data_IF_903645650612
#
_entry.id   IF_903645650612
#
_cell.length_a   1.000
_cell.length_b   1.000
_cell.length_c   1.000
_cell.angle_alpha   90.00
_cell.angle_beta   90.00
_cell.angle_gamma   90.00
#
_symmetry.space_group_name_H-M   'P 1'
#
loop_
_entity.id
_entity.type
_entity.pdbx_description
1 polymer ?
#
# COMPACT_ATOMS: atom_id res chain seq x y z
N UNK A 1 24.48 -31.72 -15.31
CA UNK A 1 25.10 -30.22 -15.27
C UNK A 1 24.18 -29.48 -16.23
N UNK A 2 22.81 -28.85 -15.29
CA UNK A 2 22.26 -28.18 -16.31
C UNK A 2 22.31 -26.50 -16.61
N UNK A 3 22.65 -26.70 -18.13
CA UNK A 3 23.07 -25.01 -18.14
C UNK A 3 22.89 -24.28 -16.97
N UNK A 4 23.77 -23.19 -17.40
CA UNK A 4 24.28 -21.73 -16.95
C UNK A 4 23.33 -20.48 -17.13
N UNK A 5 22.23 -21.10 -18.96
CA UNK A 5 22.02 -20.62 -19.69
C UNK A 5 20.60 -19.69 -19.53
N UNK A 6 19.87 -20.27 -18.43
CA UNK A 6 18.26 -19.80 -17.95
C UNK A 6 18.22 -18.89 -16.87
N UNK A 7 19.56 -18.64 -16.25
CA UNK A 7 20.03 -17.74 -14.97
C UNK A 7 19.31 -16.39 -15.66
N UNK A 8 18.54 -15.99 -14.40
CA UNK A 8 18.13 -14.59 -14.75
C UNK A 8 19.63 -13.62 -14.21
N UNK A 9 19.85 -12.37 -14.69
CA UNK A 9 21.16 -11.51 -13.99
C UNK A 9 20.81 -10.42 -13.35
N UNK A 10 21.67 -9.76 -12.63
CA UNK A 10 21.27 -8.34 -11.63
C UNK A 10 20.59 -8.05 -12.74
N UNK A 11 20.63 -7.39 -13.69
CA UNK A 11 20.07 -6.46 -15.05
C UNK A 11 19.16 -7.06 -15.36
N UNK A 12 18.12 -8.66 -15.41
CA UNK A 12 17.38 -8.87 -15.30
C UNK A 12 16.27 -8.04 -14.39
N UNK A 13 16.99 -8.26 -13.30
CA UNK A 13 16.03 -8.18 -12.27
C UNK A 13 16.00 -6.40 -12.31
N UNK A 14 17.04 -6.16 -12.30
CA UNK A 14 16.41 -4.26 -12.18
C UNK A 14 15.67 -3.72 -13.53
N UNK A 15 15.75 -4.61 -14.67
CA UNK A 15 15.00 -4.43 -15.50
C UNK A 15 13.65 -4.61 -15.26
N UNK A 16 13.33 -5.11 -14.54
CA UNK A 16 11.85 -5.63 -13.72
C UNK A 16 11.33 -4.97 -12.86
N UNK A 17 12.37 -4.65 -12.07
CA UNK A 17 12.18 -3.26 -11.23
C UNK A 17 11.58 -1.91 -12.04
N UNK A 18 12.04 -1.78 -13.10
CA UNK A 18 11.89 -0.38 -13.95
C UNK A 18 10.71 -0.36 -14.82
N UNK A 19 10.16 -2.07 -14.95
CA UNK A 19 8.86 -1.93 -15.46
C UNK A 19 7.73 -2.05 -14.63
N UNK A 20 8.13 -2.01 -13.53
CA UNK A 20 6.89 -1.76 -12.55
C UNK A 20 6.35 -0.23 -12.83
N UNK A 21 7.15 0.79 -13.63
CA UNK A 21 6.09 2.02 -14.33
C UNK A 21 4.91 1.60 -14.96
N UNK A 22 5.25 0.62 -15.54
CA UNK A 22 3.69 0.34 -16.52
C UNK A 22 2.81 -0.45 -16.01
N UNK A 23 2.85 -0.99 -14.49
CA UNK A 23 2.18 -1.79 -13.83
C UNK A 23 0.54 -1.25 -13.96
N UNK A 24 -0.06 0.39 -14.03
CA UNK A 24 -1.30 0.53 -14.23
C UNK A 24 -1.66 0.21 -15.36
N UNK A 25 -0.94 0.17 -16.32
CA UNK A 25 -1.69 0.34 -17.41
C UNK A 25 -2.42 -0.44 -18.27
N UNK A 26 -2.51 -1.53 -17.38
CA UNK A 26 -3.76 -2.55 -17.44
C UNK A 26 -4.61 -2.53 -16.71
N UNK A 27 -4.59 -1.89 -15.84
CA UNK A 27 -5.60 -1.90 -15.05
C UNK A 27 -7.22 -1.94 -15.44
N UNK A 28 -7.72 -3.25 -14.33
CA UNK A 28 -9.40 -3.60 -15.60
C UNK A 28 -10.06 -3.37 -13.82
N UNK A 29 -11.04 -4.26 -14.07
CA UNK A 29 -12.16 -4.35 -13.03
C UNK A 29 -12.04 -6.05 -12.12
N UNK A 30 -11.74 -6.92 -13.17
CA UNK A 30 -11.78 -8.21 -12.98
C UNK A 30 -10.72 -8.41 -12.31
N UNK A 31 -9.09 -8.01 -12.78
CA UNK A 31 -7.88 -8.63 -12.25
C UNK A 31 -7.48 -7.29 -11.52
N UNK A 32 -7.96 -6.15 -11.49
CA UNK A 32 -7.12 -5.06 -11.10
C UNK A 32 -5.62 -4.93 -11.74
N UNK A 33 -5.06 -5.03 -11.22
CA UNK A 33 -3.01 -4.75 -11.71
C UNK A 33 -2.63 -6.33 -12.27
N UNK A 34 -3.77 -7.00 -12.38
CA UNK A 34 -3.29 -8.42 -12.42
C UNK A 34 -2.69 -8.68 -14.16
N UNK A 35 -3.12 -8.31 -14.47
CA UNK A 35 -2.03 -8.13 -16.30
C UNK A 35 -1.29 -7.34 -16.10
N UNK A 36 -1.16 -6.83 -15.97
CA UNK A 36 0.01 -5.77 -16.20
C UNK A 36 1.35 -6.18 -15.10
N UNK A 37 0.90 -6.88 -14.03
CA UNK A 37 1.99 -7.64 -13.21
C UNK A 37 2.47 -8.72 -13.90
N UNK A 38 1.55 -9.35 -14.70
CA UNK A 38 1.95 -10.36 -15.14
C UNK A 38 2.92 -9.99 -16.50
N UNK A 39 2.55 -8.60 -17.26
CA UNK A 39 3.34 -7.78 -18.23
C UNK A 39 4.83 -7.84 -17.59
N UNK A 40 5.11 -7.11 -16.04
CA UNK A 40 6.50 -6.97 -16.00
C UNK A 40 7.17 -7.82 -15.16
N UNK A 41 6.60 -9.55 -15.17
CA UNK A 41 7.40 -10.53 -14.82
C UNK A 41 7.61 -11.35 -16.14
N UNK A 42 6.63 -11.16 -17.28
CA UNK A 42 7.31 -11.78 -18.02
C UNK A 42 8.22 -11.96 -18.90
N UNK A 43 9.28 -11.12 -19.31
CA UNK A 43 10.73 -11.14 -20.00
C UNK A 43 11.48 -12.25 -18.98
N UNK A 44 11.47 -12.07 -17.54
CA UNK A 44 12.16 -12.95 -16.78
C UNK A 44 11.42 -14.41 -16.95
N UNK A 45 10.17 -14.70 -16.71
CA UNK A 45 9.45 -16.04 -16.98
C UNK A 45 9.91 -17.01 -18.34
N UNK A 46 9.90 -15.90 -19.43
CA UNK A 46 10.26 -16.28 -20.90
C UNK A 46 11.75 -16.24 -20.50
N UNK A 47 12.94 -15.94 -19.47
CA UNK A 47 14.07 -16.82 -20.01
C UNK A 47 13.67 -17.83 -18.51
N UNK A 48 13.66 -17.78 -17.48
CA UNK A 48 13.55 -18.56 -16.89
C UNK A 48 13.33 -20.41 -17.43
N UNK A 49 11.79 -20.05 -17.83
CA UNK A 49 11.42 -21.14 -18.94
C UNK A 49 11.13 -21.40 -20.30
N UNK A 50 12.79 -20.76 -21.00
CA UNK A 50 12.74 -21.00 -21.79
C UNK A 50 13.13 -22.03 -23.22
N UNK A 51 13.46 -23.07 -22.11
CA UNK A 51 13.06 -24.77 -22.75
C UNK A 51 11.81 -25.58 -22.46
N UNK A 52 11.02 -24.90 -21.49
CA UNK A 52 9.56 -25.26 -21.51
C UNK A 52 8.31 -24.48 -21.45
N UNK A 53 7.69 -24.42 -22.72
CA UNK A 53 6.80 -23.25 -23.06
C UNK A 53 5.31 -23.69 -22.53
N UNK A 54 5.45 -24.89 -21.96
CA UNK A 54 4.12 -25.66 -21.62
C UNK A 54 3.95 -25.11 -19.74
N UNK A 55 5.14 -25.12 -18.73
CA UNK A 55 5.01 -24.18 -17.75
C UNK A 55 5.28 -22.84 -17.81
N UNK A 56 5.52 -22.38 -18.63
CA UNK A 56 5.29 -20.65 -18.95
C UNK A 56 4.09 -20.36 -19.26
N UNK A 57 3.68 -21.14 -19.67
CA UNK A 57 2.02 -20.87 -19.94
C UNK A 57 1.00 -20.96 -19.23
N UNK A 58 1.81 -22.58 -18.33
CA UNK A 58 1.18 -22.52 -16.62
C UNK A 58 1.33 -21.51 -15.60
N UNK A 59 2.08 -21.10 -16.03
CA UNK A 59 2.94 -20.17 -15.18
C UNK A 59 2.38 -18.34 -15.40
N UNK A 60 2.14 -18.32 -16.41
CA UNK A 60 1.78 -17.39 -16.72
C UNK A 60 0.44 -16.75 -16.40
N UNK A 61 -0.51 -18.18 -16.96
CA UNK A 61 -2.12 -17.84 -16.63
C UNK A 61 -2.35 -17.59 -15.47
N UNK A 62 -1.25 -18.29 -14.10
CA UNK A 62 -1.24 -18.35 -12.67
C UNK A 62 -1.51 -17.10 -12.10
N UNK A 63 -0.65 -15.96 -12.78
CA UNK A 63 -0.05 -14.80 -12.58
C UNK A 63 -1.26 -13.65 -13.50
N UNK A 64 -2.33 -14.10 -14.38
CA UNK A 64 -3.41 -13.30 -14.46
C UNK A 64 -4.26 -13.45 -13.43
N UNK A 65 -4.00 -13.47 -12.34
CA UNK A 65 -5.09 -13.59 -11.56
C UNK A 65 -5.35 -12.30 -10.95
N UNK A 66 -6.20 -11.78 -9.71
CA UNK A 66 -6.41 -10.58 -8.76
C UNK A 66 -5.28 -9.89 -8.13
N UNK A 67 -4.71 -9.29 -8.57
CA UNK A 67 -3.78 -8.79 -7.66
C UNK A 67 -3.57 -7.23 -7.58
N UNK A 68 -3.49 -6.43 -6.93
CA UNK A 68 -3.37 -5.15 -6.06
C UNK A 68 -2.40 -5.04 -5.20
N UNK A 69 -1.55 -3.88 -5.36
CA UNK A 69 -0.51 -3.68 -4.02
C UNK A 69 0.01 -2.27 -4.83
N UNK A 70 0.47 -1.63 -4.05
CA UNK A 70 1.27 -0.13 -4.12
C UNK A 70 2.28 -0.47 -5.16
N UNK A 71 2.48 0.40 -6.61
CA UNK A 71 3.17 0.88 -7.29
C UNK A 71 4.98 0.61 -7.19
N UNK A 72 4.90 1.29 -5.54
CA UNK A 72 6.06 1.66 -5.65
C UNK A 72 7.05 0.31 -4.80
N UNK A 73 6.32 -0.46 -4.22
CA UNK A 73 6.90 -1.58 -3.85
C UNK A 73 6.86 -2.95 -4.65
N UNK A 74 5.89 -2.94 -5.69
CA UNK A 74 6.08 -4.14 -6.70
C UNK A 74 7.28 -4.65 -7.01
N UNK A 75 8.27 -3.78 -7.50
CA UNK A 75 9.66 -4.67 -7.63
C UNK A 75 9.78 -5.68 -6.36
N UNK A 76 9.67 -5.20 -5.52
CA UNK A 76 10.03 -6.62 -4.57
C UNK A 76 9.20 -7.42 -4.34
N UNK A 77 8.05 -7.68 -4.51
CA UNK A 77 7.46 -8.85 -5.24
C UNK A 77 7.54 -9.50 -6.34
N UNK A 78 7.80 -8.82 -7.23
CA UNK A 78 8.21 -9.43 -8.28
C UNK A 78 9.26 -10.06 -8.53
N UNK A 79 10.48 -8.94 -8.17
CA UNK A 79 11.94 -9.78 -8.03
C UNK A 79 12.14 -11.27 -7.11
N UNK A 80 11.30 -10.92 -6.04
CA UNK A 80 11.06 -12.19 -5.20
C UNK A 80 10.53 -13.44 -5.65
N UNK A 81 9.54 -13.04 -6.38
CA UNK A 81 8.48 -14.07 -6.83
C UNK A 81 9.30 -15.14 -7.93
N UNK A 82 10.55 -13.80 -9.27
CA UNK A 82 11.11 -14.24 -9.92
C UNK A 82 12.55 -15.29 -9.05
N UNK A 83 13.11 -14.78 -8.65
CA UNK A 83 14.37 -15.82 -7.64
C UNK A 83 13.22 -16.98 -7.22
N UNK A 84 12.05 -17.10 -7.00
CA UNK A 84 11.87 -18.37 -6.41
C UNK A 84 11.26 -19.52 -7.76
N UNK A 85 10.55 -18.75 -8.99
CA UNK A 85 10.67 -19.35 -9.90
C UNK A 85 12.13 -20.21 -10.54
N UNK A 86 12.67 -19.03 -10.63
CA UNK A 86 14.36 -19.73 -10.89
C UNK A 86 15.01 -20.80 -10.17
N UNK A 87 14.69 -20.86 -8.59
CA UNK A 87 14.76 -22.02 -7.96
C UNK A 87 14.15 -23.12 -8.11
N UNK A 88 13.15 -23.28 -8.99
CA UNK A 88 12.09 -24.03 -9.31
C UNK A 88 11.24 -24.37 -7.90
N UNK A 89 10.71 -23.25 -7.36
CA UNK A 89 9.59 -23.64 -6.51
C UNK A 89 8.40 -23.76 -7.43
N UNK A 90 7.13 -24.15 -6.53
CA UNK A 90 5.85 -24.50 -7.04
C UNK A 90 5.23 -23.20 -7.45
N UNK A 91 4.27 -23.02 -8.12
CA UNK A 91 3.40 -22.08 -8.67
C UNK A 91 2.76 -22.06 -7.35
N UNK A 92 2.33 -22.44 -6.79
CA UNK A 92 1.24 -22.52 -5.72
C UNK A 92 2.23 -22.17 -4.43
N UNK A 93 3.41 -22.26 -4.05
CA UNK A 93 4.32 -21.85 -2.67
C UNK A 93 4.29 -20.18 -3.69
N UNK A 94 4.77 -20.16 -4.71
CA UNK A 94 5.10 -18.93 -5.18
C UNK A 94 3.94 -17.65 -5.10
N UNK A 95 2.71 -18.08 -5.27
CA UNK A 95 1.15 -17.94 -5.70
C UNK A 95 1.00 -17.59 -3.97
N UNK A 96 1.08 -18.12 -3.19
CA UNK A 96 0.92 -17.52 -1.50
C UNK A 96 1.98 -16.62 -0.94
N UNK A 97 3.08 -16.71 -1.70
CA UNK A 97 3.66 -15.69 -0.74
C UNK A 97 3.33 -14.21 -1.79
N UNK A 98 3.11 -14.12 -2.69
CA UNK A 98 2.80 -13.03 -3.45
C UNK A 98 1.53 -12.40 -2.76
N UNK A 99 0.82 -13.23 -2.80
CA UNK A 99 -0.90 -13.10 -1.72
C UNK A 99 -0.59 -12.43 -0.62
N UNK A 100 0.10 -13.51 0.14
CA UNK A 100 0.01 -12.35 1.46
C UNK A 100 0.98 -11.14 1.58
N UNK A 101 1.66 -11.31 0.54
CA UNK A 101 2.66 -9.71 0.78
C UNK A 101 1.96 -8.68 -0.06
N UNK A 102 0.93 -8.84 -0.76
CA UNK A 102 0.23 -7.88 -1.67
C UNK A 102 -0.44 -6.99 -0.83
N UNK A 103 -1.24 -7.10 0.26
CA UNK A 103 -1.91 -6.56 1.05
C UNK A 103 -1.23 -5.22 1.96
N UNK A 104 -0.18 -6.12 2.95
CA UNK A 104 0.77 -5.47 3.28
C UNK A 104 1.46 -4.48 2.66
N UNK A 105 2.09 -4.88 1.68
CA UNK A 105 2.87 -4.17 1.05
C UNK A 105 2.59 -2.53 0.14
N UNK A 106 0.74 -3.07 0.17
CA UNK A 106 -0.20 -2.05 -0.66
C UNK A 106 -0.20 -0.70 0.77
N UNK A 107 -0.56 -0.86 1.84
CA UNK A 107 -0.82 -0.31 2.97
C UNK A 107 0.66 0.77 3.24
N UNK A 108 1.47 -0.22 3.23
CA UNK A 108 3.23 0.26 3.64
C UNK A 108 3.62 1.34 2.23
N UNK A 109 3.46 1.12 0.98
CA UNK A 109 4.08 1.85 0.13
C UNK A 109 2.61 2.94 -0.03
N UNK A 110 1.59 3.00 -0.03
CA UNK A 110 0.70 4.10 -0.34
C UNK A 110 1.31 5.13 0.95
N UNK A 111 1.45 4.84 2.06
CA UNK A 111 1.65 5.19 3.35
C UNK A 111 2.87 6.09 3.08
N UNK A 112 3.92 5.21 2.79
CA UNK A 112 5.19 6.16 2.20
C UNK A 112 5.17 7.49 0.92
N UNK A 113 4.41 7.14 0.13
CA UNK A 113 3.99 7.65 -1.81
C UNK A 113 3.06 9.19 -0.97
N UNK A 114 2.14 8.53 -0.78
CA UNK A 114 0.74 9.36 -0.98
C UNK A 114 0.86 10.29 0.66
N UNK A 115 1.24 9.96 1.92
CA UNK A 115 1.03 10.22 2.98
C UNK A 115 2.20 11.08 3.84
N UNK A 116 3.53 10.31 3.75
CA UNK A 116 4.72 10.83 3.26
C UNK A 116 6.08 11.71 2.56
N UNK A 117 6.22 11.47 1.17
CA UNK A 117 6.69 11.69 0.65
C UNK A 117 6.10 13.17 -0.04
N UNK A 118 4.69 12.65 -0.52
CA UNK A 118 4.09 13.52 -1.27
C UNK A 118 3.99 14.98 -0.28
N UNK A 119 2.96 14.70 0.42
CA UNK A 119 2.86 15.95 1.39
C UNK A 119 4.14 16.74 1.94
N UNK A 120 5.32 15.77 2.54
CA UNK A 120 6.55 16.61 2.53
C UNK A 120 7.71 17.34 1.60
N UNK A 121 7.37 17.28 0.21
CA UNK A 121 7.50 17.85 -0.84
C UNK A 121 6.81 18.75 -1.10
N UNK A 122 5.92 18.14 -1.62
CA UNK A 122 4.62 19.30 -1.52
C UNK A 122 4.86 20.86 -0.62
N UNK A 123 4.46 20.75 0.49
CA UNK A 123 4.84 21.92 1.33
C UNK A 123 6.34 22.48 1.22
N UNK A 124 6.97 21.82 1.08
CA UNK A 124 8.69 22.40 1.13
C UNK A 124 8.45 23.30 -0.37
N UNK A 125 8.63 22.90 -1.48
CA UNK A 125 8.33 23.40 -2.49
C UNK A 125 6.83 24.42 -2.65
N UNK A 126 5.86 24.39 -2.07
CA UNK A 126 4.80 25.36 -2.48
C UNK A 126 5.30 26.58 -1.18
N UNK A 127 6.33 26.33 0.14
CA UNK A 127 6.78 27.06 0.76
C UNK A 127 7.76 27.79 -0.32
N UNK A 128 8.58 27.62 -1.51
CA UNK A 128 9.69 28.07 -1.95
C UNK A 128 8.93 28.47 -3.21
N UNK A 129 8.36 28.24 -3.96
CA UNK A 129 7.04 28.88 -4.80
C UNK A 129 6.87 30.54 -4.26
N UNK A 130 6.22 30.24 -2.76
CA UNK A 130 5.60 31.60 -2.37
C UNK A 130 6.58 32.26 -1.91
N UNK A 131 7.74 31.97 -1.95
CA UNK A 131 8.89 32.74 -1.49
C UNK A 131 9.38 33.52 -3.00
N UNK A 132 8.86 33.24 -4.55
CA UNK A 132 9.08 33.44 -5.84
C UNK A 132 9.99 33.15 -6.62
N UNK A 133 10.82 31.51 -6.11
CA UNK A 133 11.63 31.06 -6.59
C UNK A 133 10.69 29.90 -7.69
N UNK A 134 11.03 30.14 -8.79
CA UNK A 134 10.06 30.15 -10.09
C UNK A 134 10.36 28.57 -10.30
N UNK A 135 11.10 28.02 -10.05
CA UNK A 135 12.11 26.55 -10.19
C UNK A 135 10.79 25.13 -9.21
N UNK A 136 10.47 25.85 -8.56
CA UNK A 136 9.64 25.16 -7.19
C UNK A 136 9.09 23.82 -7.97
N UNK A 137 8.17 24.47 -9.08
CA UNK A 137 7.13 23.56 -9.08
C UNK A 137 7.71 22.03 -10.06
N UNK A 138 9.22 22.43 -10.79
CA UNK A 138 10.27 21.41 -11.58
C UNK A 138 10.73 20.85 -10.57
N UNK A 139 11.52 21.24 -9.18
CA UNK A 139 11.80 20.91 -8.17
C UNK A 139 11.44 19.60 -7.32
N UNK A 140 9.57 20.38 -7.15
CA UNK A 140 8.76 19.18 -7.04
C UNK A 140 8.67 18.21 -7.90
N UNK A 141 8.34 17.96 -8.82
CA UNK A 141 8.89 17.02 -10.02
C UNK A 141 9.66 16.17 -9.90
N UNK A 142 11.09 17.02 -9.99
CA UNK A 142 12.37 16.07 -9.44
C UNK A 142 12.40 15.19 -8.86
N UNK A 143 12.05 15.65 -6.98
CA UNK A 143 11.89 14.95 -5.88
C UNK A 143 11.39 13.80 -5.90
N UNK A 144 10.06 14.20 -6.49
CA UNK A 144 8.99 12.67 -5.97
C UNK A 144 9.58 12.06 -7.09
N UNK A 145 10.31 12.24 -8.67
CA UNK A 145 10.75 11.60 -9.22
C UNK A 145 12.06 10.48 -9.03
N UNK A 146 12.60 11.34 -8.33
CA UNK A 146 14.31 10.39 -7.95
C UNK A 146 13.80 10.06 -6.49
N UNK A 147 12.80 10.53 -5.51
CA UNK A 147 12.43 9.41 -4.53
C UNK A 147 11.76 7.98 -4.58
N UNK A 148 10.83 7.74 -5.74
CA UNK A 148 10.22 6.67 -5.92
C UNK A 148 11.03 6.05 -7.05
N UNK A 149 11.91 6.22 -7.72
CA UNK A 149 13.20 5.41 -8.35
C UNK A 149 13.40 4.91 -7.58
N UNK A 150 14.34 5.87 -6.92
CA UNK A 150 15.64 5.06 -5.45
C UNK A 150 14.40 4.07 -4.85
N UNK A 151 12.93 4.28 -4.09
CA UNK A 151 12.66 3.10 -3.65
C UNK A 151 12.11 1.99 -4.21
N UNK A 152 12.07 2.10 -6.00
CA UNK A 152 11.99 0.95 -6.76
C UNK A 152 13.06 0.60 -6.54
N UNK A 153 14.04 0.94 -6.74
CA UNK A 153 15.32 -0.03 -6.95
C UNK A 153 15.80 -0.51 -6.20
N UNK A 154 15.53 0.17 -4.88
CA UNK A 154 16.08 -0.63 -3.50
C UNK A 154 14.99 -1.66 -3.29
N UNK A 155 13.81 -1.52 -3.33
CA UNK A 155 12.55 -2.84 -3.37
C UNK A 155 12.58 -3.51 -4.51
N UNK A 156 13.62 -3.53 -5.11
CA UNK A 156 14.08 -4.44 -6.42
C UNK A 156 15.01 -5.12 -6.25
N UNK A 157 16.14 -4.82 -5.35
CA UNK A 157 16.98 -5.32 -5.14
C UNK A 157 16.57 -6.28 -3.62
N UNK A 158 16.70 -5.74 -2.80
CA UNK A 158 15.88 -6.13 -1.43
C UNK A 158 15.00 -7.64 -2.04
N UNK A 159 13.82 -7.58 -3.02
CA UNK A 159 13.22 -9.22 -3.33
C UNK A 159 14.22 -9.74 -3.59
N UNK A 160 14.91 -9.43 -4.83
CA UNK A 160 16.12 -10.54 -5.60
C UNK A 160 17.05 -10.79 -4.51
N UNK A 161 17.73 -9.90 -3.62
CA UNK A 161 18.37 -10.40 -2.18
C UNK A 161 17.88 -11.79 -1.27
N UNK A 162 16.64 -11.51 -0.76
CA UNK A 162 15.79 -12.08 -0.17
C UNK A 162 15.19 -13.65 -1.02
N UNK A 163 14.77 -13.23 -2.49
CA UNK A 163 14.52 -14.60 -3.33
C UNK A 163 16.05 -15.07 -3.05
N UNK A 164 17.44 -15.05 -3.68
CA UNK A 164 18.09 -15.77 -3.92
C UNK A 164 18.93 -16.11 -2.27
N UNK A 165 18.74 -15.37 -1.11
CA UNK A 165 19.47 -16.23 0.01
C UNK A 165 18.76 -16.83 0.45
N UNK A 166 17.43 -16.77 0.65
CA UNK A 166 16.30 -17.36 1.58
C UNK A 166 16.01 -19.29 0.80
N UNK A 167 16.31 -19.27 -0.73
CA UNK A 167 16.30 -20.64 -0.60
C UNK A 167 17.03 -21.72 0.02
N UNK A 168 18.07 -21.37 0.53
CA UNK A 168 18.57 -22.19 1.46
C UNK A 168 17.72 -22.39 2.72
N UNK A 169 16.65 -21.84 3.19
CA UNK A 169 15.96 -21.91 4.43
C UNK A 169 14.63 -21.34 4.03
N UNK A 170 14.08 -21.18 2.99
CA UNK A 170 12.44 -20.64 2.82
C UNK A 170 11.39 -21.05 2.93
N UNK A 171 11.21 -22.60 3.13
CA UNK A 171 10.21 -23.20 3.51
C UNK A 171 9.95 -22.84 5.13
N UNK A 172 10.82 -22.96 6.04
CA UNK A 172 10.29 -22.56 7.23
C UNK A 172 10.55 -21.08 7.52
N UNK A 173 10.92 -20.34 6.56
CA UNK A 173 11.18 -18.68 6.70
C UNK A 173 9.66 -17.89 6.00
N UNK A 174 9.08 -19.03 5.18
CA UNK A 174 8.23 -17.96 4.56
C UNK A 174 6.82 -18.09 5.40
N UNK A 175 6.52 -18.77 6.30
CA UNK A 175 5.21 -18.70 7.29
C UNK A 175 5.16 -17.52 7.74
N UNK A 176 6.54 -17.45 8.78
CA UNK A 176 7.27 -15.98 9.24
C UNK A 176 7.76 -14.57 8.53
N UNK A 177 7.69 -14.75 7.55
CA UNK A 177 7.61 -13.64 6.61
C UNK A 177 6.54 -13.14 6.34
N UNK A 178 5.50 -14.00 6.15
CA UNK A 178 3.69 -13.64 5.92
C UNK A 178 3.36 -13.50 7.25
N UNK A 179 3.61 -13.92 8.57
CA UNK A 179 3.14 -13.65 9.38
C UNK A 179 3.64 -12.11 9.95
N UNK A 180 4.92 -12.19 10.01
CA UNK A 180 5.71 -10.60 9.86
C UNK A 180 5.01 -9.66 9.31
N UNK A 181 5.39 -9.77 8.00
CA UNK A 181 4.21 -8.55 6.77
C UNK A 181 2.36 -8.50 6.92
N UNK A 182 1.61 -9.63 7.59
CA UNK A 182 0.15 -9.37 8.62
C UNK A 182 0.40 -8.29 9.42
N UNK A 183 1.20 -8.74 10.33
CA UNK A 183 1.07 -7.84 11.40
C UNK A 183 2.00 -6.59 10.93
N UNK A 184 2.76 -6.56 10.34
CA UNK A 184 2.69 -4.65 9.96
C UNK A 184 1.76 -4.35 9.15
N UNK A 185 1.22 -4.92 8.12
CA UNK A 185 -0.25 -4.35 7.51
C UNK A 185 -1.41 -4.33 8.41
N UNK A 186 -1.85 -4.86 9.08
CA UNK A 186 -2.47 -4.60 10.36
C UNK A 186 -2.35 -3.78 10.97
N UNK A 187 -1.01 -3.57 11.30
CA UNK A 187 -0.65 -2.31 12.27
C UNK A 187 -0.89 -0.75 11.57
N UNK A 188 -0.43 -0.88 10.10
CA UNK A 188 -0.54 -0.11 9.12
C UNK A 188 -1.58 0.44 8.57
N UNK A 189 -2.34 -0.58 8.28
CA UNK A 189 -3.97 -0.06 8.07
C UNK A 189 -4.72 0.48 9.31
N UNK A 190 -4.49 -0.04 10.49
CA UNK A 190 -5.37 0.33 11.69
C UNK A 190 -4.76 1.55 12.08
N UNK A 191 -3.62 2.44 11.42
CA UNK A 191 -2.77 3.36 11.73
C UNK A 191 -3.27 4.72 10.75
N UNK A 192 -3.53 3.86 9.68
CA UNK A 192 -4.58 4.32 8.56
C UNK A 192 -5.54 5.12 9.00
N UNK A 193 -6.86 3.58 9.19
CA UNK A 193 -7.74 3.60 9.58
C UNK A 193 -7.88 4.84 10.32
N UNK A 194 -7.52 5.22 11.64
CA UNK A 194 -7.82 5.94 12.63
C UNK A 194 -7.09 6.97 12.01
N UNK A 195 -6.32 7.72 10.74
CA UNK A 195 -5.95 8.70 10.71
C UNK A 195 -6.84 9.50 9.98
N UNK A 196 -7.20 8.38 8.95
CA UNK A 196 -8.27 9.39 7.47
C UNK A 196 -9.21 9.52 7.86
N UNK A 197 -9.88 9.09 8.88
CA UNK A 197 -11.38 9.37 9.57
C UNK A 197 -10.99 10.83 10.06
N UNK A 198 -11.19 11.71 9.73
CA UNK A 198 -11.23 13.04 10.25
C UNK A 198 -12.70 13.63 11.50
N UNK A 199 -13.45 12.39 11.36
CA UNK A 199 -14.87 13.45 12.54
C UNK A 199 -14.07 13.88 13.61
N UNK A 200 -14.70 14.86 13.97
CA UNK A 200 -14.62 15.91 14.81
C UNK A 200 -16.06 16.34 15.31
N UNK A 201 -15.86 16.29 17.02
CA UNK A 201 -17.42 16.73 17.80
C UNK A 201 -17.05 18.04 17.71
N UNK A 202 -18.08 19.36 17.16
CA UNK A 202 -18.12 20.66 17.06
C UNK A 202 -19.25 21.27 17.97
N UNK A 203 -19.62 20.29 19.27
CA UNK A 203 -20.27 20.39 20.46
C UNK A 203 -19.41 21.20 21.62
N UNK A 204 -19.68 22.92 21.54
CA UNK A 204 -18.95 23.27 22.22
C UNK A 204 -19.87 24.10 23.29
N UNK A 205 -19.36 24.43 24.74
CA UNK A 205 -19.96 25.07 25.92
C UNK A 205 -19.37 26.09 26.20
N UNK A 206 -19.93 27.69 26.18
CA UNK A 206 -19.53 28.47 26.78
C UNK A 206 -19.82 28.37 28.01
N UNK A 207 -19.11 28.46 28.97
CA UNK A 207 -18.86 28.98 30.39
C UNK A 207 -18.36 29.97 31.33
N UNK A 208 -18.82 30.95 31.80
CA UNK A 208 -18.10 32.31 32.68
C UNK A 208 -17.68 31.54 33.72
N UNK A 209 -16.47 31.86 33.86
CA UNK A 209 -15.41 31.33 34.85
C UNK A 209 -15.59 32.79 35.63
N UNK A 210 -15.18 32.48 37.49
CA UNK A 210 -14.99 33.17 38.29
C UNK A 210 -14.47 34.82 38.31
N UNK A 211 -13.10 34.55 37.28
CA UNK A 211 -12.62 35.61 36.74
C UNK A 211 -13.25 36.36 35.82
N UNK A 212 -14.82 36.77 35.27
CA UNK A 212 -15.47 37.21 34.66
C UNK A 212 -14.84 36.72 33.22
N UNK A 213 -14.42 35.97 32.55
CA UNK A 213 -14.00 35.53 31.42
C UNK A 213 -15.00 34.48 31.00
N UNK A 214 -15.16 34.33 29.19
CA UNK A 214 -15.77 33.81 28.94
C UNK A 214 -14.87 32.54 28.66
N UNK A 215 -14.99 31.09 28.92
CA UNK A 215 -14.04 30.13 28.44
C UNK A 215 -14.70 29.12 27.98
N UNK A 216 -14.82 28.57 26.62
CA UNK A 216 -15.20 27.46 25.31
C UNK A 216 -14.84 26.38 25.80
N UNK A 217 -15.40 25.42 26.60
CA UNK A 217 -15.16 23.68 26.74
C UNK A 217 -16.20 23.34 25.50
N UNK A 218 -14.49 22.46 24.48
CA UNK A 218 -15.35 21.96 23.46
C UNK A 218 -14.62 20.46 24.29
N UNK A 219 -16.02 19.45 23.72
CA UNK A 219 -15.99 18.33 24.09
C UNK A 219 -14.91 17.61 23.35
N UNK A 220 -14.58 18.04 21.90
CA UNK A 220 -13.31 17.13 21.34
C UNK A 220 -11.96 17.44 22.28
N UNK A 221 -11.86 18.49 22.93
CA UNK A 221 -10.58 18.44 23.31
C UNK A 221 -10.42 17.67 24.41
N UNK A 222 -11.60 17.47 25.57
CA UNK A 222 -11.60 16.17 26.39
C UNK A 222 -11.81 15.35 26.45
N UNK A 223 -12.16 14.80 24.97
CA UNK A 223 -11.81 13.41 24.43
C UNK A 223 -10.57 12.99 23.94
N UNK A 224 -9.95 14.22 23.05
CA UNK A 224 -8.63 13.87 23.14
C UNK A 224 -7.45 13.72 24.02
N UNK A 225 -7.27 14.69 25.27
CA UNK A 225 -7.07 14.08 26.26
C UNK A 225 -7.71 13.09 27.06
N UNK A 226 -8.17 12.27 26.83
CA UNK A 226 -8.45 11.01 27.52
C UNK A 226 -8.32 9.89 26.22
N UNK A 227 -8.47 9.84 25.27
CA UNK A 227 -8.23 9.00 24.30
C UNK A 227 -8.51 9.84 22.60
N UNK A 228 -7.06 10.13 22.25
CA UNK A 228 -7.01 10.66 21.05
C UNK A 228 -7.76 9.96 19.86
N UNK A 229 -8.13 10.72 18.71
CA UNK A 229 -8.88 9.74 18.06
C UNK A 229 -9.86 8.81 18.49
N UNK A 230 -10.56 8.94 19.42
CA UNK A 230 -12.09 8.15 20.01
C UNK A 230 -12.88 7.91 19.03
N UNK A 231 -13.30 9.10 18.61
CA UNK A 231 -14.55 8.94 17.29
C UNK A 231 -14.00 8.25 15.93
N UNK A 232 -12.93 8.45 15.54
CA UNK A 232 -12.02 8.07 14.41
C UNK A 232 -12.23 6.40 14.14
N UNK A 233 -12.11 6.13 15.63
CA UNK A 233 -11.31 4.38 15.85
C UNK A 233 -12.83 4.02 16.11
N UNK A 234 -14.00 4.27 16.99
CA UNK A 234 -15.19 3.96 16.61
C UNK A 234 -16.04 4.00 15.75
N UNK A 235 -15.68 4.82 14.86
CA UNK A 235 -16.50 4.49 13.02
C UNK A 235 -16.43 3.76 12.46
N UNK A 236 -14.67 3.07 12.98
CA UNK A 236 -13.77 2.32 12.13
C UNK A 236 -14.23 0.87 12.26
N UNK A 237 -14.40 0.53 13.88
CA UNK A 237 -15.24 -0.62 14.76
C UNK A 237 -16.18 -0.78 14.04
N UNK A 238 -17.44 0.32 13.86
CA UNK A 238 -18.45 0.44 13.34
C UNK A 238 -18.60 -0.17 11.68
N UNK A 239 -18.28 0.00 11.11
CA UNK A 239 -17.63 0.02 9.59
C UNK A 239 -16.98 -1.58 9.53
N UNK A 240 -16.31 -1.77 10.37
CA UNK A 240 -15.49 -3.25 10.25
C UNK A 240 -16.84 -4.46 10.60
N UNK A 241 -17.55 -3.72 12.04
CA UNK A 241 -18.69 -4.51 12.32
C UNK A 241 -19.73 -5.02 11.68
N UNK A 242 -20.68 -3.94 10.56
CA UNK A 242 -21.12 -4.32 9.38
C UNK A 242 -20.98 -4.50 8.45
N UNK A 243 -19.24 -5.04 7.83
CA UNK A 243 -19.17 -5.23 7.21
C UNK A 243 -19.07 -6.66 7.39
N UNK A 244 -18.39 -7.17 8.47
CA UNK A 244 -17.98 -9.02 8.74
C UNK A 244 -18.91 -9.40 9.21
N UNK A 245 -19.57 -8.96 10.35
CA UNK A 245 -21.20 -9.52 10.78
C UNK A 245 -22.70 -8.95 10.32
N UNK A 246 -22.54 -7.93 9.85
CA UNK A 246 -24.18 -8.05 9.50
C UNK A 246 -24.03 -8.32 7.85
N UNK A 247 -22.73 -8.06 7.08
CA UNK A 247 -22.30 -8.75 5.79
C UNK A 247 -23.16 -7.55 4.74
N UNK A 248 -23.06 -6.48 5.53
CA UNK A 248 -23.33 -4.87 4.26
C UNK A 248 -22.38 -4.99 3.36
N UNK A 249 -22.51 -4.85 2.22
CA UNK A 249 -21.96 -4.60 1.06
C UNK A 249 -21.75 -2.71 1.42
N UNK A 250 -20.42 -2.42 0.57
CA UNK A 250 -19.52 -1.41 0.67
C UNK A 250 -20.40 0.00 -0.20
N UNK A 251 -21.66 0.04 -0.63
CA UNK A 251 -22.88 1.52 -0.74
C UNK A 251 -24.07 1.26 -0.06
N UNK A 252 -24.02 0.22 0.67
CA UNK A 252 -25.11 0.21 1.86
C UNK A 252 -24.27 1.25 3.25
N UNK A 253 -22.93 0.65 3.21
CA UNK A 253 -21.59 1.63 4.32
C UNK A 253 -21.78 2.92 3.87
N UNK A 254 -21.59 3.02 2.37
CA UNK A 254 -21.17 4.61 2.01
C UNK A 254 -22.36 5.37 2.49
N UNK A 255 -23.40 5.21 1.90
CA UNK A 255 -25.12 5.84 2.38
C UNK A 255 -24.97 6.01 3.59
N UNK A 256 -24.89 4.43 4.24
CA UNK A 256 -24.74 4.72 6.00
C UNK A 256 -24.12 6.59 6.76
N UNK A 257 -23.20 5.88 6.13
CA UNK A 257 -21.79 6.90 6.71
C UNK A 257 -22.20 8.66 6.12
N UNK A 258 -22.62 8.58 5.09
CA UNK A 258 -23.13 9.80 3.91
C UNK A 258 -24.15 10.58 5.15
N UNK A 259 -25.40 9.59 4.87
CA UNK A 259 -26.67 10.03 5.48
C UNK A 259 -26.45 10.44 6.93
N UNK A 260 -25.31 9.96 8.06
CA UNK A 260 -25.29 10.09 9.26
C UNK A 260 -23.99 11.13 9.51
N UNK A 261 -23.53 11.91 8.66
CA UNK A 261 -22.76 12.38 8.02
C UNK A 261 -23.22 13.72 8.37
N UNK A 262 -24.22 13.80 7.11
CA UNK A 262 -25.41 15.36 6.66
C UNK A 262 -26.01 15.27 7.44
N UNK A 263 -26.84 14.24 8.62
CA UNK A 263 -27.78 14.55 9.79
C UNK A 263 -26.79 15.40 10.82
N UNK A 264 -25.48 14.97 11.43
CA UNK A 264 -25.01 15.07 12.56
C UNK A 264 -24.22 16.05 11.90
N UNK A 265 -23.96 16.87 11.05
CA UNK A 265 -23.71 18.32 10.78
C UNK A 265 -24.56 18.96 10.63
N UNK A 266 -25.58 18.86 10.26
CA UNK A 266 -27.35 19.45 10.69
C UNK A 266 -26.95 19.87 12.08
N UNK A 267 -27.34 18.59 12.88
CA UNK A 267 -27.24 18.96 14.19
C UNK A 267 -26.76 19.57 14.79
N UNK A 268 -25.18 19.81 14.27
CA UNK A 268 -24.00 20.69 14.85
C UNK A 268 -23.32 19.96 15.84
N UNK A 269 -23.48 18.34 15.90
CA UNK A 269 -22.91 17.42 16.78
C UNK A 269 -21.45 17.44 15.69
N UNK A 270 -21.05 17.43 14.24
CA UNK A 270 -20.02 16.73 13.60
C UNK A 270 -19.63 18.47 13.03
N UNK A 271 -17.92 18.34 12.78
CA UNK A 271 -17.48 19.46 12.56
C UNK A 271 -16.40 19.00 11.07
#
# INVERSE_FOLDING_TARGET
MESNQNKLTKRDYFRTALRSYILQNGFNYNTYQGVSYLNVILPGLKKIYKDNPEKLKETAKANLEFYNTSPHLVPFISNLQLAMYEDGQSIDSVRSIKMALMGPLAGIGDSIAQFGLAPLFSTIFAGLALDGLGFAPMGYWLAMLLSMFAIKVFMGYLGYQLGTNAIKSLSDKISKISEAANIVGVTVISALAASFVKAKIAIQYATTVSSGEEQVVSIQKILDKMMPRLLPVLITILVYYLLKKKKWNTYQILILLFVIGILASVLGILA
#
